data_IF_233731269082
#
_entry.id   IF_233731269082
#
_cell.length_a   1.000
_cell.length_b   1.000
_cell.length_c   1.000
_cell.angle_alpha   90.00
_cell.angle_beta   90.00
_cell.angle_gamma   90.00
#
_symmetry.space_group_name_H-M   'P 1'
#
loop_
_entity.id
_entity.type
_entity.pdbx_description
1 polymer ?
#
# COMPACT_ATOMS: atom_id res chain seq x y z
N UNK A 1 -10.71 -19.90 -5.47
CA UNK A 1 -11.72 -18.15 -4.93
C UNK A 1 -10.08 -17.76 -4.72
N UNK A 2 -9.53 -16.75 -5.64
CA UNK A 2 -8.46 -15.69 -5.37
C UNK A 2 -8.45 -15.13 -3.88
N UNK A 3 -7.48 -15.49 -3.29
CA UNK A 3 -7.35 -14.91 -1.54
C UNK A 3 -6.89 -13.27 -1.71
N UNK A 4 -7.17 -12.77 -0.87
CA UNK A 4 -6.48 -10.86 -1.13
C UNK A 4 -4.92 -11.43 -0.10
N UNK A 5 -3.94 -10.54 -0.56
CA UNK A 5 -2.97 -10.26 -0.10
C UNK A 5 -2.21 -8.67 0.15
N UNK A 6 -1.76 -8.86 1.32
CA UNK A 6 -1.49 -7.47 2.20
C UNK A 6 -0.63 -7.12 1.47
N UNK A 7 0.20 -5.78 1.36
CA UNK A 7 1.39 -5.08 0.93
C UNK A 7 1.84 -4.65 2.17
N UNK A 8 2.70 -5.23 3.14
CA UNK A 8 2.95 -4.49 4.30
C UNK A 8 4.32 -3.36 4.43
N UNK A 9 3.61 -2.42 5.52
CA UNK A 9 5.40 -1.45 5.44
C UNK A 9 6.44 -1.33 4.22
N UNK A 10 6.25 -0.86 3.40
CA UNK A 10 7.06 0.08 2.35
C UNK A 10 7.66 1.14 2.79
N UNK A 11 8.92 0.99 3.24
CA UNK A 11 9.99 2.26 3.78
C UNK A 11 11.11 2.41 2.15
N UNK A 12 10.83 3.52 1.78
CA UNK A 12 12.21 4.05 0.97
C UNK A 12 13.07 4.80 2.02
N UNK A 13 14.29 4.37 2.48
CA UNK A 13 14.86 6.21 3.44
C UNK A 13 15.02 6.97 2.40
N UNK A 14 14.67 8.39 2.94
CA UNK A 14 15.06 9.97 2.85
C UNK A 14 16.24 10.04 1.84
N UNK A 15 17.16 9.71 2.18
CA UNK A 15 18.32 9.48 0.54
C UNK A 15 18.13 9.01 -0.85
N UNK A 16 17.12 7.67 -0.40
CA UNK A 16 16.81 7.57 -1.68
C UNK A 16 15.39 7.47 -2.20
N UNK A 17 14.80 8.95 -1.84
CA UNK A 17 13.21 9.59 -2.30
C UNK A 17 13.61 9.60 -3.77
N UNK A 18 12.19 9.80 -4.43
CA UNK A 18 12.10 10.15 -5.70
C UNK A 18 13.08 9.51 -6.81
N UNK A 19 13.77 8.09 -6.54
CA UNK A 19 14.19 7.35 -7.58
C UNK A 19 13.49 6.78 -8.22
N UNK A 20 12.32 6.25 -7.68
CA UNK A 20 10.87 5.60 -7.98
C UNK A 20 10.82 4.16 -7.68
N UNK A 21 11.85 3.97 -6.27
CA UNK A 21 11.97 2.43 -5.75
C UNK A 21 10.73 1.62 -4.98
N UNK A 22 10.31 2.62 -4.80
CA UNK A 22 8.58 2.32 -4.25
C UNK A 22 7.75 1.88 -5.43
N UNK A 23 7.82 2.59 -5.99
CA UNK A 23 7.02 2.16 -7.22
C UNK A 23 7.42 0.85 -8.26
N UNK A 24 8.36 0.63 -7.72
CA UNK A 24 9.07 -0.35 -9.10
C UNK A 24 8.46 -1.31 -8.01
N UNK A 25 9.33 -1.73 -6.72
CA UNK A 25 9.17 -3.03 -5.83
C UNK A 25 7.64 -3.38 -5.53
N UNK A 26 6.34 -2.14 -5.33
CA UNK A 26 5.48 -2.82 -5.69
C UNK A 26 4.65 -3.14 -6.41
N UNK A 27 5.21 -2.61 -7.86
CA UNK A 27 4.35 -2.93 -8.49
C UNK A 27 4.98 -4.51 -9.20
N UNK A 28 6.29 -4.60 -9.15
CA UNK A 28 6.56 -5.82 -9.35
C UNK A 28 5.61 -7.39 -8.13
N UNK A 29 5.86 -6.67 -7.19
CA UNK A 29 5.37 -7.72 -6.33
C UNK A 29 3.99 -7.95 -6.12
N UNK A 30 3.55 -6.56 -6.56
CA UNK A 30 1.93 -7.16 -7.32
C UNK A 30 1.25 -7.75 -8.16
N UNK A 31 2.32 -7.85 -9.50
CA UNK A 31 2.11 -8.85 -10.62
C UNK A 31 2.94 -10.01 -10.05
N UNK A 32 3.30 -10.11 -9.56
CA UNK A 32 3.85 -11.80 -8.59
C UNK A 32 2.40 -12.62 -7.81
N UNK A 33 2.06 -11.49 -7.04
CA UNK A 33 0.39 -11.69 -6.08
C UNK A 33 -0.59 -12.04 -7.29
N UNK A 34 -0.93 -11.40 -8.36
CA UNK A 34 -1.53 -11.46 -9.47
C UNK A 34 -1.83 -12.77 -10.16
N UNK A 35 -0.12 -12.85 -10.41
CA UNK A 35 0.02 -14.54 -11.06
C UNK A 35 -0.39 -15.44 -10.47
N UNK A 36 0.15 -15.27 -9.06
CA UNK A 36 -0.79 -16.67 -7.91
C UNK A 36 -1.96 -16.55 -7.81
N UNK A 37 -2.60 -15.96 -8.13
CA UNK A 37 -4.67 -15.63 -8.50
C UNK A 37 -4.36 -14.65 -6.87
N UNK A 38 -3.98 -13.82 -6.53
CA UNK A 38 -3.87 -13.01 -5.10
C UNK A 38 -4.03 -11.71 -5.79
N UNK A 39 -5.51 -11.40 -4.78
CA UNK A 39 -5.00 -9.56 -5.48
C UNK A 39 -4.51 -9.04 -4.03
N UNK A 40 -3.36 -8.07 -4.65
CA UNK A 40 -2.87 -7.52 -4.29
C UNK A 40 -3.47 -6.24 -3.49
N UNK A 41 -3.49 -5.96 -1.74
CA UNK A 41 -3.87 -4.70 -1.04
C UNK A 41 -2.85 -4.35 -0.36
N UNK A 42 -2.94 -2.95 0.03
CA UNK A 42 -2.03 -1.91 0.76
C UNK A 42 -3.17 -1.25 1.36
N UNK A 43 -3.18 -0.38 2.69
CA UNK A 43 -3.11 0.75 3.57
C UNK A 43 -2.16 1.68 3.20
N UNK A 44 -2.60 2.93 2.79
CA UNK A 44 -1.96 4.18 3.07
C UNK A 44 -2.56 5.30 3.75
N UNK A 45 -1.85 5.98 4.74
CA UNK A 45 -2.60 7.14 4.96
C UNK A 45 -2.69 8.45 3.89
N UNK A 46 -4.08 8.76 4.17
CA UNK A 46 -4.94 9.49 3.16
C UNK A 46 -3.92 11.13 3.27
N UNK A 47 -3.68 11.36 4.85
CA UNK A 47 -2.55 12.71 4.36
C UNK A 47 -1.02 12.65 3.75
N UNK A 48 -0.65 11.07 3.10
CA UNK A 48 0.75 11.06 2.43
C UNK A 48 -0.05 10.89 1.26
N UNK A 49 -0.28 12.60 0.62
CA UNK A 49 -0.52 12.60 -1.11
C UNK A 49 0.39 11.48 -2.11
N UNK A 50 2.12 11.73 -1.45
CA UNK A 50 2.78 11.17 -2.27
C UNK A 50 2.85 10.28 -2.29
N UNK A 51 2.80 8.97 -1.49
CA UNK A 51 2.61 7.78 -1.50
C UNK A 51 1.21 7.31 -2.19
N UNK A 52 0.26 7.88 -1.88
CA UNK A 52 -1.04 7.48 -2.71
C UNK A 52 -0.96 8.06 -4.07
N UNK A 53 -0.30 9.13 -4.65
CA UNK A 53 0.07 9.02 -5.97
C UNK A 53 0.93 7.80 -6.49
N UNK A 54 1.78 7.61 -6.13
CA UNK A 54 2.87 6.38 -5.89
C UNK A 54 1.69 5.12 -6.45
N UNK A 55 1.01 4.80 -5.90
CA UNK A 55 0.19 4.19 -5.59
C UNK A 55 -0.74 3.70 -7.00
N UNK A 56 -1.61 4.89 -7.30
CA UNK A 56 -2.38 5.36 -8.05
C UNK A 56 -1.62 4.73 -9.50
N UNK A 57 -0.31 5.78 -9.78
CA UNK A 57 0.39 5.84 -10.96
C UNK A 57 0.39 4.42 -11.66
N UNK A 58 0.88 3.04 -10.25
CA UNK A 58 1.02 1.67 -10.39
C UNK A 58 -0.27 0.70 -11.09
N UNK A 59 -1.03 1.28 -10.64
CA UNK A 59 -2.29 0.59 -11.48
C UNK A 59 -3.62 0.28 -9.94
N UNK A 60 -3.23 0.28 -8.65
CA UNK A 60 -3.73 0.31 -7.40
C UNK A 60 -5.14 1.62 -7.62
N UNK A 61 -6.14 0.69 -6.84
CA UNK A 61 -7.83 1.90 -6.84
C UNK A 61 -7.86 1.96 -5.41
N UNK A 62 -8.75 2.54 -5.30
CA UNK A 62 -9.14 3.28 -3.44
C UNK A 62 -10.29 2.67 -3.33
N UNK A 63 -10.21 1.72 -2.33
CA UNK A 63 -11.37 0.73 -1.81
C UNK A 63 -12.16 1.29 -1.09
N UNK A 64 -11.55 2.34 0.05
CA UNK A 64 -12.34 2.59 1.39
C UNK A 64 -10.94 3.43 2.32
N UNK A 65 -11.98 3.71 3.01
CA UNK A 65 -11.01 4.73 4.43
C UNK A 65 -11.12 3.24 5.65
N UNK A 66 -10.33 3.10 6.22
CA UNK A 66 -10.07 2.54 7.29
C UNK A 66 -10.19 3.52 8.68
N UNK A 67 -11.23 3.25 9.85
CA UNK A 67 -11.18 4.24 11.17
C UNK A 67 -10.41 3.44 11.90
N UNK A 68 -9.37 4.34 12.73
CA UNK A 68 -8.47 3.67 13.88
C UNK A 68 -9.33 4.52 15.03
N UNK A 69 -9.86 3.36 16.22
CA UNK A 69 -10.50 3.28 17.05
C UNK A 69 -9.63 2.79 18.24
N UNK A 70 -9.33 3.88 18.67
CA UNK A 70 -8.42 4.19 20.15
C UNK A 70 -9.30 3.89 21.13
N UNK A 71 -9.63 3.01 22.20
CA UNK A 71 -10.26 3.07 23.95
C UNK A 71 -9.25 3.58 24.64
N UNK A 72 -9.47 5.01 25.59
CA UNK A 72 -9.06 4.94 26.43
C UNK A 72 -9.51 4.75 27.37
N UNK A 73 -8.89 3.70 28.28
CA UNK A 73 -9.64 2.96 29.32
C UNK A 73 -10.36 4.12 30.34
N UNK A 74 -11.38 4.03 30.44
CA UNK A 74 -12.40 4.15 31.12
C UNK A 74 -11.71 4.07 32.92
N UNK A 75 -11.70 4.45 34.12
CA UNK A 75 -10.91 4.94 35.57
C UNK A 75 -11.40 3.17 35.73
#
# INVERSE_FOLDING_TARGET
MGGVQGINAVYTPKEEWKKGYASVLVAELGLLLNREGLTPMLYADQANSDSNRVYRNIGFTSCGTIAEIAFSGGE
#
